data_IF_192583167681
#
_entry.id   IF_192583167681
#
_cell.length_a   1.000
_cell.length_b   1.000
_cell.length_c   1.000
_cell.angle_alpha   90.00
_cell.angle_beta   90.00
_cell.angle_gamma   90.00
#
_symmetry.space_group_name_H-M   'P 1'
#
loop_
_entity.id
_entity.type
_entity.pdbx_description
1 polymer ?
#
# COMPACT_ATOMS: atom_id res chain seq x y z
N UNK A 1 4.97 -15.58 6.56
CA UNK A 1 5.77 -13.90 6.67
C UNK A 1 5.95 -13.70 5.07
N UNK A 2 4.86 -12.82 4.69
CA UNK A 2 5.06 -12.22 3.15
C UNK A 2 6.03 -10.72 2.85
N UNK A 3 6.67 -11.13 1.85
CA UNK A 3 7.65 -9.39 1.63
C UNK A 3 6.70 -9.10 0.73
N UNK A 4 6.52 -7.51 0.59
CA UNK A 4 5.90 -6.70 0.00
C UNK A 4 6.29 -5.74 -0.64
N UNK A 5 6.79 -5.51 -1.92
CA UNK A 5 7.08 -4.17 -2.86
C UNK A 5 6.05 -3.08 -2.09
N UNK A 6 6.41 -2.15 -2.22
CA UNK A 6 5.38 -0.89 -1.64
C UNK A 6 5.76 0.09 -3.06
N UNK A 7 5.09 0.71 -3.91
CA UNK A 7 5.20 2.26 -5.01
C UNK A 7 4.50 2.81 -4.15
N UNK A 8 4.61 4.28 -3.86
CA UNK A 8 3.73 5.76 -3.85
C UNK A 8 4.27 6.43 -4.99
N UNK A 9 2.99 6.62 -5.90
CA UNK A 9 2.88 7.63 -7.15
C UNK A 9 3.38 8.92 -6.80
N UNK A 10 3.42 9.58 -5.58
CA UNK A 10 2.85 10.72 -5.74
C UNK A 10 4.14 11.66 -4.64
N UNK A 11 4.69 10.27 -3.75
CA UNK A 11 5.60 10.48 -3.02
C UNK A 11 6.84 10.32 -3.49
N UNK A 12 7.09 9.93 -5.06
CA UNK A 12 8.23 8.77 -5.76
C UNK A 12 9.07 8.21 -4.98
N UNK A 13 8.56 7.27 -4.22
CA UNK A 13 8.71 6.48 -3.07
C UNK A 13 8.38 5.32 -3.18
N UNK A 14 9.62 4.20 -3.24
CA UNK A 14 9.40 2.47 -3.07
C UNK A 14 10.42 2.09 -1.99
N UNK A 15 9.41 1.09 -1.57
CA UNK A 15 10.43 -0.05 -0.65
C UNK A 15 9.76 -1.45 -0.43
N UNK A 16 10.25 -2.13 0.22
CA UNK A 16 10.21 -3.71 0.05
C UNK A 16 9.80 -3.83 2.16
N UNK A 17 8.54 -4.02 2.43
CA UNK A 17 8.59 -4.50 3.68
C UNK A 17 8.37 -6.09 4.14
N UNK A 18 8.40 -6.27 5.21
CA UNK A 18 7.90 -7.84 5.65
C UNK A 18 6.66 -7.63 6.89
N UNK A 19 5.94 -8.34 6.18
CA UNK A 19 4.26 -8.37 6.77
C UNK A 19 4.27 -9.74 7.52
N UNK A 20 3.14 -10.13 8.35
CA UNK A 20 2.69 -11.23 9.10
C UNK A 20 1.66 -11.54 8.09
N UNK A 21 0.59 -10.91 7.67
CA UNK A 21 -0.69 -11.24 7.43
C UNK A 21 -0.93 -9.89 6.08
N UNK A 22 -1.14 -10.41 4.96
CA UNK A 22 -1.68 -9.46 3.97
C UNK A 22 -3.58 -8.75 4.63
N UNK A 23 -3.60 -7.97 5.23
CA UNK A 23 -4.55 -7.04 5.41
C UNK A 23 -4.72 -5.18 5.64
N UNK A 24 -5.50 -4.98 5.75
CA UNK A 24 -5.60 -3.83 5.25
C UNK A 24 -4.81 -2.96 7.14
N UNK A 25 -5.62 -3.44 7.84
CA UNK A 25 -4.57 -2.81 9.37
C UNK A 25 -2.88 -2.77 8.94
N UNK A 26 -2.46 -3.96 8.71
CA UNK A 26 -0.87 -4.10 8.37
C UNK A 26 -0.41 -3.05 7.26
N UNK A 27 -1.48 -3.06 6.17
CA UNK A 27 -1.04 -2.34 5.13
C UNK A 27 -0.63 -0.85 5.37
N UNK A 28 -1.80 -0.19 6.14
CA UNK A 28 -1.95 0.82 6.88
C UNK A 28 -1.10 1.56 7.21
N UNK A 29 -0.38 0.76 8.83
CA UNK A 29 0.90 0.66 9.16
C UNK A 29 2.44 1.10 8.67
N UNK A 30 2.07 0.72 7.62
CA UNK A 30 3.44 0.37 6.93
C UNK A 30 3.24 1.47 5.95
N UNK A 31 2.35 2.06 5.52
CA UNK A 31 2.11 3.08 4.66
C UNK A 31 1.90 4.26 5.01
N UNK A 32 1.18 4.74 5.97
CA UNK A 32 0.56 5.94 6.65
C UNK A 32 1.68 6.98 7.12
N UNK A 33 2.65 6.01 7.75
CA UNK A 33 4.09 6.90 8.18
C UNK A 33 4.89 7.74 6.55
N UNK A 34 4.64 7.06 5.73
CA UNK A 34 5.59 7.46 4.71
C UNK A 34 4.71 8.60 4.01
N UNK A 35 3.41 8.27 4.16
CA UNK A 35 2.86 9.35 3.40
C UNK A 35 2.83 10.79 3.76
N UNK A 36 3.37 11.71 2.92
CA UNK A 36 3.96 13.27 3.43
C UNK A 36 2.35 14.03 3.74
N UNK A 37 1.13 13.59 3.44
CA UNK A 37 0.03 14.30 4.10
C UNK A 37 -0.63 13.32 5.05
N UNK A 38 -0.59 13.62 6.50
CA UNK A 38 -0.97 12.15 7.44
C UNK A 38 -2.55 12.72 7.84
N UNK A 39 -3.64 13.32 6.65
CA UNK A 39 -5.12 13.46 5.92
C UNK A 39 -5.47 12.17 5.46
N UNK A 40 -5.02 11.61 4.57
CA UNK A 40 -4.98 10.32 4.19
C UNK A 40 -5.86 9.59 4.63
N UNK A 41 -7.12 9.45 5.02
CA UNK A 41 -8.02 8.05 4.58
C UNK A 41 -7.59 7.22 3.07
N UNK A 42 -6.74 5.96 3.44
CA UNK A 42 -6.60 5.30 2.25
C UNK A 42 -7.16 4.03 2.01
N UNK A 43 -7.68 3.27 1.22
CA UNK A 43 -7.99 2.02 0.83
C UNK A 43 -7.24 0.87 0.31
N UNK A 44 -7.66 0.09 0.41
CA UNK A 44 -6.64 -0.78 -0.75
C UNK A 44 -7.50 -1.55 -1.36
N UNK A 45 -7.40 -2.30 -2.69
CA UNK A 45 -7.84 -3.38 -3.05
C UNK A 45 -6.64 -4.29 -3.57
N UNK A 46 -6.62 -5.68 -3.51
CA UNK A 46 -6.08 -6.67 -3.61
C UNK A 46 -6.67 -7.60 -5.25
N UNK A 47 -5.74 -7.79 -5.69
CA UNK A 47 -6.32 -9.11 -6.79
C UNK A 47 -5.36 -10.00 -6.62
N UNK A 48 -5.51 -11.09 -6.26
CA UNK A 48 -5.06 -12.45 -5.83
C UNK A 48 -4.61 -13.05 -7.48
N UNK A 49 -4.85 -12.60 -8.12
CA UNK A 49 -4.24 -13.37 -9.72
C UNK A 49 -2.98 -13.22 -10.19
N UNK A 50 -2.96 -11.71 -9.94
CA UNK A 50 -1.29 -10.71 -10.08
C UNK A 50 -0.47 -10.72 -8.74
N UNK A 51 -1.02 -10.84 -7.87
CA UNK A 51 -0.31 -10.94 -6.26
C UNK A 51 0.10 -9.00 -6.24
N UNK A 52 -0.80 -8.24 -7.00
CA UNK A 52 -1.00 -6.69 -6.75
C UNK A 52 -2.00 -6.49 -6.14
N UNK A 53 -2.05 -5.42 -5.73
CA UNK A 53 -2.89 -4.27 -4.80
C UNK A 53 -2.86 -2.93 -5.22
N UNK A 54 -3.90 -2.26 -5.45
CA UNK A 54 -3.95 -0.45 -5.26
C UNK A 54 -3.78 0.13 -4.18
N UNK A 55 -3.03 1.00 -4.39
CA UNK A 55 -3.80 1.92 -2.93
C UNK A 55 -4.86 3.30 -3.36
N UNK A 56 -5.70 2.94 -2.63
CA UNK A 56 -6.46 4.39 -3.29
C UNK A 56 -6.81 5.32 -1.83
N UNK A 57 -6.95 7.05 -2.20
CA UNK A 57 -7.26 7.54 -1.30
C UNK A 57 -8.89 7.54 -1.32
N UNK A 58 -9.55 8.23 -0.31
CA UNK A 58 -10.86 8.44 -0.20
C UNK A 58 -11.73 8.93 -1.29
N UNK A 59 -10.75 9.41 -1.97
CA UNK A 59 -11.81 9.79 -3.22
C UNK A 59 -11.74 8.45 -4.26
N UNK A 60 -11.09 7.50 -4.14
CA UNK A 60 -11.07 6.40 -5.04
C UNK A 60 -10.00 6.92 -6.22
N UNK A 61 -8.64 7.53 -5.67
CA UNK A 61 -7.59 7.69 -6.76
C UNK A 61 -6.63 7.32 -5.92
N UNK A 62 -5.61 6.63 -7.40
CA UNK A 62 -4.80 5.65 -6.86
C UNK A 62 -3.57 6.45 -6.74
N UNK A 63 -3.33 6.09 -5.19
CA UNK A 63 -2.05 6.96 -4.75
C UNK A 63 -1.07 5.91 -5.05
N UNK A 64 -1.23 4.79 -5.42
CA UNK A 64 0.53 3.86 -5.48
C UNK A 64 -0.26 2.51 -5.63
N UNK A 65 1.01 1.46 -5.66
CA UNK A 65 0.30 -0.02 -5.78
C UNK A 65 1.02 -0.49 -4.57
N UNK A 66 1.37 -2.30 -4.31
CA UNK A 66 1.84 -3.27 -3.70
C UNK A 66 1.78 -4.34 -4.46
N UNK A 67 2.80 -4.86 -4.23
CA UNK A 67 3.30 -6.43 -4.74
C UNK A 67 3.58 -7.38 -3.54
N UNK A 68 3.24 -8.73 -3.56
CA UNK A 68 3.25 -9.30 -2.75
C UNK A 68 4.62 -10.26 -3.50
N UNK A 69 5.66 -10.57 -3.62
CA UNK A 69 7.26 -10.71 -3.89
C UNK A 69 6.92 -12.55 -3.24
#
# INVERSE_FOLDING_TARGET
>A
MFKIEINLLNEDLSWVAEIRQLNSDILHRHILPKLQDTSYLIDFEFNDRDSTGTILSNTGSTLGHFTVL
#
